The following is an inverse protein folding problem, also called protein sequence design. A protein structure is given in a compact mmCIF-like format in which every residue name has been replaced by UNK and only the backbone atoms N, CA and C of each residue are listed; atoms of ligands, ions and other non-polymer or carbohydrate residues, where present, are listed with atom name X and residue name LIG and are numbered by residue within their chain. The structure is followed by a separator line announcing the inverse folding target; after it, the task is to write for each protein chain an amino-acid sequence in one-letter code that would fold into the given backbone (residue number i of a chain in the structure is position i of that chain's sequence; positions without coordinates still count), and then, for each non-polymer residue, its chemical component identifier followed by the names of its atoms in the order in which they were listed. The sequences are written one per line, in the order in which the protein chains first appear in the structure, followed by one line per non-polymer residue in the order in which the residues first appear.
data_IF_327481802075
#
_entry.id   IF_327481802075
#
_cell.length_a   1.000
_cell.length_b   1.000
_cell.length_c   1.000
_cell.angle_alpha   90.00
_cell.angle_beta   90.00
_cell.angle_gamma   90.00
#
_symmetry.space_group_name_H-M   'P 1'
#
loop_
_entity.id
_entity.type
_entity.pdbx_description
1 polymer ?
#
# COMPACT_ATOMS: atom_id res chain seq x y z
N UNK A 1 1.05 -1.99 13.85
CA UNK A 1 1.32 -2.73 12.10
C UNK A 1 1.00 -2.28 11.18
N UNK A 2 2.34 -2.76 10.55
CA UNK A 2 2.41 -1.88 9.18
C UNK A 2 2.12 -2.56 8.08
N UNK A 3 0.96 -2.91 6.83
CA UNK A 3 0.63 -3.44 5.74
C UNK A 3 1.15 -2.28 4.49
N UNK A 4 1.74 -3.47 3.85
CA UNK A 4 2.07 -2.38 2.53
C UNK A 4 1.38 -2.86 1.62
N UNK A 5 0.55 -2.99 0.91
CA UNK A 5 -0.73 -3.20 -0.13
C UNK A 5 -0.47 -2.81 -1.41
N UNK A 6 -0.38 -3.99 -2.15
CA UNK A 6 -0.45 -3.71 -3.70
C UNK A 6 -1.80 -3.44 -4.24
N UNK A 7 -2.23 -2.39 -5.02
CA UNK A 7 -3.46 -2.30 -5.90
C UNK A 7 -3.33 -1.85 -7.20
N UNK A 8 -4.39 -1.95 -7.97
CA UNK A 8 -4.50 -1.86 -9.49
C UNK A 8 -5.38 -0.62 -9.39
N UNK A 9 -5.45 -0.75 -10.76
CA UNK A 9 -6.65 0.75 -11.41
C UNK A 9 -8.10 0.16 -10.59
N UNK A 10 -8.43 -1.35 -10.50
CA UNK A 10 -9.52 -1.58 -9.75
C UNK A 10 -10.06 -1.19 -8.48
N UNK A 11 -9.05 -0.53 -8.36
CA UNK A 11 -9.52 -0.10 -6.67
C UNK A 11 -9.41 -1.53 -5.74
N UNK A 12 -10.27 -0.39 -4.67
CA UNK A 12 -10.17 -1.45 -3.61
C UNK A 12 -11.03 -3.19 -4.18
N UNK A 13 -12.08 -3.01 -5.20
CA UNK A 13 -12.97 -4.58 -5.51
C UNK A 13 -11.70 -5.01 -6.57
N UNK A 14 -10.75 -4.60 -6.90
CA UNK A 14 -9.78 -5.59 -6.92
C UNK A 14 -9.10 -6.54 -6.39
N UNK A 15 -9.14 -5.97 -5.46
CA UNK A 15 -8.46 -6.82 -4.07
C UNK A 15 -8.76 -8.15 -3.84
N UNK A 16 -7.71 -9.15 -3.69
CA UNK A 16 -8.64 -10.65 -3.10
C UNK A 16 -8.81 -10.15 -1.54
N UNK A 17 -10.12 -11.20 -1.26
CA UNK A 17 -10.44 -10.79 0.05
C UNK A 17 -10.05 -10.24 0.84
N UNK A 18 -8.48 -11.09 1.55
CA UNK A 18 -8.06 -11.09 2.45
C UNK A 18 -7.01 -9.62 2.76
N UNK A 19 -6.56 -9.14 1.43
CA UNK A 19 -6.42 -7.65 1.40
C UNK A 19 -7.38 -6.52 0.92
N UNK A 20 -8.58 -6.94 0.66
CA UNK A 20 -9.50 -6.11 1.24
C UNK A 20 -9.89 -5.68 2.12
N UNK A 21 -10.06 -6.96 3.22
CA UNK A 21 -10.24 -6.66 4.15
C UNK A 21 -9.37 -6.28 5.63
N UNK A 22 -8.27 -5.90 4.85
CA UNK A 22 -6.63 -5.07 5.58
C UNK A 22 -6.93 -4.05 5.39
N UNK A 23 -7.46 -3.58 4.22
CA UNK A 23 -7.66 -2.34 3.75
C UNK A 23 -8.90 -1.60 4.59
N UNK A 24 -10.23 -2.15 4.77
CA UNK A 24 -11.49 -2.10 5.02
C UNK A 24 -11.10 -1.72 6.50
N UNK A 25 -10.25 -2.61 7.08
CA UNK A 25 -10.10 -2.36 8.96
C UNK A 25 -8.96 -1.68 8.96
N UNK A 26 -8.15 -0.63 8.20
CA UNK A 26 -7.02 0.43 8.42
C UNK A 26 -7.55 1.17 8.93
N UNK A 27 -6.54 1.13 10.44
CA UNK A 27 -7.01 3.23 11.14
C UNK A 27 -6.50 3.98 10.32
N UNK A 28 -5.26 3.37 9.73
CA UNK A 28 -4.68 4.85 8.84
C UNK A 28 -4.60 4.31 7.29
N UNK A 29 -5.01 4.62 6.44
CA UNK A 29 -4.08 5.06 5.15
C UNK A 29 -3.30 5.40 4.44
N UNK A 30 -2.29 5.54 3.74
CA UNK A 30 -1.28 5.81 3.53
C UNK A 30 -1.07 5.72 2.26
N UNK A 31 -0.57 6.34 1.51
CA UNK A 31 -0.54 6.38 -0.34
C UNK A 31 -0.79 7.85 -0.83
N UNK A 32 -0.33 8.02 -2.40
CA UNK A 32 -0.66 8.88 -3.20
C UNK A 32 -1.99 8.95 -3.49
N UNK A 33 -2.22 10.15 -3.80
CA UNK A 33 -3.74 10.49 -3.72
C UNK A 33 -4.86 10.19 -4.68
N UNK A 34 -3.77 9.42 -5.73
CA UNK A 34 -4.25 8.25 -7.23
C UNK A 34 -4.53 6.88 -6.64
N UNK A 35 -3.86 6.80 -5.14
CA UNK A 35 -4.08 5.33 -4.48
C UNK A 35 -5.79 5.31 -3.67
N UNK A 36 -5.41 6.40 -2.10
CA UNK A 36 -6.20 7.06 -1.18
C UNK A 36 -7.44 7.10 -2.01
N UNK A 37 -7.80 7.77 -3.13
CA UNK A 37 -8.95 7.61 -3.66
C UNK A 37 -9.75 7.15 -4.30
N UNK A 38 -8.96 5.85 -4.55
CA UNK A 38 -9.93 4.47 -5.09
C UNK A 38 -10.14 3.76 -3.62
N UNK A 39 -10.04 4.21 -2.48
CA UNK A 39 -10.61 3.34 -1.39
C UNK A 39 -11.88 4.54 -1.03
N UNK A 40 -13.08 3.72 -0.51
CA UNK A 40 -13.92 4.94 -0.05
C UNK A 40 -13.52 5.44 1.43
N UNK A 41 -14.06 6.84 1.61
CA UNK A 41 -13.84 7.22 3.15
C UNK A 41 -14.82 6.36 4.07
N UNK A 42 -14.42 5.73 4.93
CA UNK A 42 -15.10 4.94 6.17
C UNK A 42 -14.53 5.70 7.46
N UNK A 43 -13.86 6.67 7.49
CA UNK A 43 -13.42 7.51 8.78
C UNK A 43 -11.91 7.24 8.66
N UNK A 44 -11.12 6.76 8.18
CA UNK A 44 -9.71 6.33 8.57
C UNK A 44 -9.01 7.45 8.25
N UNK A 45 -8.34 7.57 8.62
CA UNK A 45 -7.30 8.61 8.89
C UNK A 45 -6.32 8.16 7.33
N UNK A 46 -6.43 9.53 7.07
CA UNK A 46 -5.24 9.56 5.48
C UNK A 46 -3.69 10.15 5.74
N UNK A 47 -3.22 9.84 5.42
CA UNK A 47 -1.97 10.53 4.90
C UNK A 47 -1.16 10.49 3.71
N UNK A 48 -1.08 11.02 2.90
CA UNK A 48 -0.41 11.42 2.05
C UNK A 48 0.94 11.63 1.58
N UNK A 49 1.84 11.87 0.27
CA UNK A 49 2.76 12.09 0.25
C UNK A 49 3.74 13.55 -0.15
N UNK A 50 2.60 14.56 -0.05
CA UNK A 50 2.70 15.93 0.00
C UNK A 50 3.79 16.52 -0.08
N UNK A 51 3.99 15.92 1.78
CA UNK A 51 5.23 16.61 2.57
C UNK A 51 6.58 15.27 2.28
N UNK A 52 6.46 14.48 1.18
CA UNK A 52 7.37 13.51 1.02
C UNK A 52 7.33 12.11 1.93
N UNK A 53 8.32 11.01 1.67
CA UNK A 53 8.03 9.76 2.02
C UNK A 53 8.15 9.78 3.54
N UNK A 54 9.79 10.06 3.91
CA UNK A 54 10.66 10.34 4.99
C UNK A 54 8.95 11.51 6.52
N UNK A 55 8.49 12.14 6.18
CA UNK A 55 7.55 12.92 6.61
C UNK A 55 6.35 12.28 7.04
N UNK A 56 6.10 11.17 6.31
CA UNK A 56 4.90 10.00 6.64
C UNK A 56 5.93 9.07 7.34
N UNK A 57 6.74 8.44 7.38
CA UNK A 57 7.38 7.74 7.79
C UNK A 57 7.66 8.16 9.38
N UNK A 58 7.47 9.42 9.40
CA UNK A 58 8.13 9.79 11.40
C UNK A 58 6.94 9.94 11.68
N UNK A 59 5.74 10.26 10.80
CA UNK A 59 4.19 9.87 11.78
C UNK A 59 3.93 8.78 11.79
N UNK A 60 4.29 7.82 11.04
CA UNK A 60 3.61 6.38 10.83
C UNK A 60 4.73 5.48 12.34
N UNK A 61 5.91 6.28 12.95
CA UNK A 61 6.41 5.84 14.01
C UNK A 61 6.13 6.33 15.00
N UNK A 62 5.07 6.87 15.06
CA UNK A 62 4.51 7.39 16.27
C UNK A 62 2.98 6.81 16.43
N UNK A 63 2.78 5.71 15.79
CA UNK A 63 1.41 5.20 15.27
C UNK A 63 1.37 3.95 15.26
N UNK A 64 2.03 3.31 16.90
CA UNK A 64 2.19 2.03 17.33
C UNK A 64 1.10 1.24 17.76
N UNK A 65 0.03 1.91 18.27
CA UNK A 65 -1.12 1.28 18.55
C UNK A 65 -2.37 1.08 17.15
N UNK A 66 -1.80 2.01 15.99
CA UNK A 66 -2.66 1.98 14.52
C UNK A 66 -2.27 0.67 13.63
N UNK A 67 -3.30 0.77 12.67
CA UNK A 67 -3.40 -0.66 11.64
C UNK A 67 -3.04 0.57 10.46
N UNK A 68 -1.70 0.40 10.19
CA UNK A 68 -1.47 1.43 8.86
C UNK A 68 -1.09 0.36 7.90
N UNK A 69 -2.27 1.12 6.96
CA UNK A 69 -1.95 0.82 5.49
C UNK A 69 -1.36 1.07 4.56
N UNK A 70 -0.18 0.68 3.85
CA UNK A 70 0.46 2.00 3.05
C UNK A 70 -0.03 1.25 1.74
N UNK A 71 -0.79 2.40 0.53
CA UNK A 71 -1.07 1.29 -0.76
C UNK A 71 -0.02 1.84 -1.72
N UNK A 72 0.09 0.93 -2.46
CA UNK A 72 1.12 0.73 -3.20
C UNK A 72 0.82 0.42 -4.74
N UNK A 73 1.20 0.49 -6.10
CA UNK A 73 1.01 0.23 -7.44
C UNK A 73 1.65 -1.15 -7.22
N UNK A 74 0.91 -2.55 -7.89
CA UNK A 74 1.54 -4.07 -8.04
C UNK A 74 1.96 -4.26 -7.49
N UNK A 75 3.17 -4.82 -7.68
CA UNK A 75 3.93 -5.52 -6.30
C UNK A 75 4.67 -4.41 -5.70
N UNK A 76 4.91 -3.80 -3.93
CA UNK A 76 5.38 -2.87 -3.70
C UNK A 76 7.15 -3.03 -3.79
N UNK A 77 7.69 -4.30 -3.44
CA UNK A 77 9.19 -4.60 -3.52
C UNK A 77 9.30 -4.20 -5.14
N UNK A 78 8.53 -4.97 -5.81
CA UNK A 78 9.49 -4.54 -7.24
C UNK A 78 9.59 -2.57 -7.77
N UNK A 79 10.36 -2.02 -7.35
CA UNK A 79 10.28 -0.79 -7.80
C UNK A 79 9.34 0.45 -7.29
N UNK A 80 8.79 -0.47 -6.29
CA UNK A 80 7.67 0.35 -5.74
C UNK A 80 8.65 1.07 -3.88
N UNK A 81 7.31 1.92 -3.01
CA UNK A 81 7.81 2.15 -2.29
C UNK A 81 8.07 1.26 -0.87
N UNK A 82 7.61 0.19 -0.93
CA UNK A 82 7.67 -1.12 -0.17
C UNK A 82 9.19 -1.29 0.30
N UNK A 83 9.99 -1.18 -0.52
CA UNK A 83 11.28 -1.46 -0.29
C UNK A 83 12.05 -0.20 0.77
N UNK A 84 11.48 1.08 0.56
CA UNK A 84 11.89 2.16 1.63
C UNK A 84 10.99 1.47 3.12
N UNK A 85 9.70 1.37 3.00
CA UNK A 85 9.48 1.19 4.31
C UNK A 85 9.81 -0.11 5.43
N UNK A 86 10.22 -1.32 4.51
CA UNK A 86 10.89 -2.27 4.95
C UNK A 86 12.57 -2.17 5.22
N UNK A 87 13.23 -1.04 4.77
CA UNK A 87 14.28 -0.73 5.18
C UNK A 87 14.17 0.24 6.60
N UNK A 88 13.03 1.01 6.85
CA UNK A 88 12.80 1.92 7.39
C UNK A 88 12.39 1.32 8.48
N UNK A 89 11.32 0.46 9.05
CA UNK A 89 10.66 -0.16 9.69
C UNK A 89 11.15 -1.78 9.75
N UNK A 90 11.89 -1.88 9.72
CA UNK A 90 12.31 -3.52 9.70
C UNK A 90 11.26 -4.80 8.65
N UNK A 91 11.76 -6.05 8.40
CA UNK A 91 11.34 -6.86 7.65
C UNK A 91 10.23 -7.71 8.64
N UNK A 92 10.43 -7.75 9.97
CA UNK A 92 9.48 -8.54 10.66
C UNK A 92 8.30 -7.61 11.53
N UNK A 93 8.50 -5.82 11.13
CA UNK A 93 7.27 -5.36 11.34
C UNK A 93 6.15 -4.68 10.31
N UNK A 94 7.11 -5.05 9.09
CA UNK A 94 6.35 -5.13 7.50
C UNK A 94 5.34 -6.13 7.15
N UNK A 95 3.93 -6.18 7.10
CA UNK A 95 3.62 -7.55 5.73
C UNK A 95 3.35 -6.65 4.79
N UNK A 96 3.55 -7.55 3.66
CA UNK A 96 3.56 -7.01 2.05
C UNK A 96 2.43 -7.95 1.46
N UNK A 97 1.32 -7.50 0.79
CA UNK A 97 0.30 -8.07 0.39
C UNK A 97 1.00 -7.52 -1.16
N UNK A 98 0.97 -8.44 -2.14
CA UNK A 98 1.67 -7.89 -3.58
C UNK A 98 0.08 -8.49 -4.63
N UNK A 99 0.31 -7.43 -5.90
CA UNK A 99 -0.53 -7.40 -6.94
C UNK A 99 0.36 -7.36 -7.89
N UNK A 100 -0.54 -7.62 -9.08
CA UNK A 100 0.47 -7.89 -10.39
C UNK A 100 1.15 -6.06 -10.73
N UNK A 101 2.50 -6.62 -11.19
CA UNK A 101 2.83 -5.29 -11.49
C UNK A 101 3.02 -4.86 -12.81
N UNK A 102 3.32 -3.72 -13.15
CA UNK A 102 3.52 -3.69 -14.62
C UNK A 102 4.26 -4.58 -15.79
N UNK A 103 5.15 -5.13 -15.61
CA UNK A 103 5.78 -6.38 -16.12
C UNK A 103 4.41 -7.27 -15.96
N UNK A 104 3.92 -8.13 -15.47
CA UNK A 104 2.75 -8.80 -15.02
C UNK A 104 1.47 -8.66 -15.95
N UNK A 105 0.90 -7.30 -16.11
CA UNK A 105 -0.03 -6.78 -17.03
C UNK A 105 0.95 -6.21 -18.48
N UNK A 106 2.10 -5.88 -18.70
CA UNK A 106 3.04 -6.09 -20.07
C UNK A 106 2.69 -7.71 -20.56
N UNK A 107 3.37 -8.53 -19.73
CA UNK A 107 3.55 -10.04 -20.11
C UNK A 107 1.96 -10.62 -21.10
N UNK A 108 1.01 -10.29 -20.24
CA UNK A 108 -0.21 -10.93 -20.28
C UNK A 108 -0.79 -10.25 -21.37
N UNK A 109 -0.52 -8.98 -21.70
CA UNK A 109 -1.14 -8.28 -23.19
C UNK A 109 -0.62 -8.37 -24.42
N UNK A 110 0.69 -8.66 -24.05
CA UNK A 110 1.68 -8.75 -25.08
C UNK A 110 2.04 -10.68 -25.45
N UNK A 111 1.31 -11.92 -24.69
CA UNK A 111 1.73 -13.14 -24.99
C UNK A 111 2.92 -13.41 -24.28
N UNK A 112 4.13 -12.87 -23.58
CA UNK A 112 5.23 -13.15 -23.26
C UNK A 112 5.18 -14.27 -21.84
N UNK A 113 5.93 -15.13 -22.00
CA UNK A 113 6.15 -16.13 -20.77
C UNK A 113 6.34 -15.28 -19.48
#
# INVERSE_FOLDING_TARGET
MITVVGIGEDGLEGLAPAARKVVEDADVLVGGDRHISKIPDEGQERLDWTDGFEAAFDAIEKMTDKRVVILASGDPLYFGVGANVVRRFGADAVTVLPSPGAFSHAAARMGWP
#
